data_IF_501854058527
#
_entry.id   IF_501854058527
#
_cell.length_a   1.000
_cell.length_b   1.000
_cell.length_c   1.000
_cell.angle_alpha   90.00
_cell.angle_beta   90.00
_cell.angle_gamma   90.00
#
_symmetry.space_group_name_H-M   'P 1'
#
loop_
_entity.id
_entity.type
_entity.pdbx_description
1 polymer ?
#
# COMPACT_ATOMS: atom_id res chain seq x y z
N UNK A 1 -0.45 15.85 -5.82
CA UNK A 1 -2.28 14.84 -5.66
C UNK A 1 -2.92 15.33 -4.83
N UNK A 2 -4.32 15.68 -4.97
CA UNK A 2 -5.49 15.86 -4.20
C UNK A 2 -5.22 14.79 -3.45
N UNK A 3 -6.65 15.04 -2.12
CA UNK A 3 -6.77 14.15 -1.46
C UNK A 3 -7.61 13.03 -1.62
N UNK A 4 -9.03 12.95 -2.46
CA UNK A 4 -9.33 11.87 -3.59
C UNK A 4 -8.46 11.31 -4.00
N UNK A 5 -7.06 11.66 -4.75
CA UNK A 5 -6.05 11.04 -5.82
C UNK A 5 -5.33 10.10 -4.95
N UNK A 6 -4.74 10.77 -3.36
CA UNK A 6 -4.18 9.91 -2.23
C UNK A 6 -5.24 9.05 -1.67
N UNK A 7 -6.69 8.98 -1.57
CA UNK A 7 -7.52 7.79 -1.19
C UNK A 7 -7.20 6.99 -2.08
N UNK A 8 -8.18 7.40 -3.38
CA UNK A 8 -7.82 6.47 -4.37
C UNK A 8 -6.34 5.87 -4.31
N UNK A 9 -5.07 6.06 -4.63
CA UNK A 9 -3.82 5.82 -4.63
C UNK A 9 -3.46 4.43 -3.19
N UNK A 10 -4.14 4.79 -2.04
CA UNK A 10 -4.24 3.68 -1.12
C UNK A 10 -4.88 2.81 -1.10
N UNK A 11 -6.08 2.91 -1.78
CA UNK A 11 -6.88 1.40 -2.15
C UNK A 11 -6.24 0.84 -3.14
N UNK A 12 -5.68 1.38 -4.32
CA UNK A 12 -5.18 0.69 -5.47
C UNK A 12 -3.51 -0.58 -4.73
N UNK A 13 -2.87 0.50 -3.60
CA UNK A 13 -2.08 -0.08 -2.69
C UNK A 13 -2.73 -1.29 -2.38
N UNK A 14 -3.92 -1.03 -1.33
CA UNK A 14 -4.07 -2.30 -1.14
C UNK A 14 -4.83 -3.39 -1.74
N UNK A 15 -5.55 -3.17 -2.68
CA UNK A 15 -5.66 -4.04 -3.59
C UNK A 15 -4.58 -4.79 -4.21
N UNK A 16 -3.47 -4.37 -4.33
CA UNK A 16 -2.12 -4.53 -5.22
C UNK A 16 -1.62 -5.93 -4.37
N UNK A 17 -1.58 -5.45 -2.89
CA UNK A 17 -1.03 -5.83 -1.77
C UNK A 17 -1.59 -7.43 -1.20
N UNK A 18 -2.86 -7.08 -1.85
CA UNK A 18 -3.88 -8.28 -1.38
C UNK A 18 -4.13 -9.58 -2.71
N UNK A 19 -3.44 -9.02 -3.90
CA UNK A 19 -3.22 -10.00 -5.01
C UNK A 19 -1.83 -10.85 -4.67
N UNK A 20 -0.76 -9.82 -4.15
CA UNK A 20 0.55 -10.47 -4.15
C UNK A 20 0.26 -11.19 -2.88
N UNK A 21 -0.47 -11.25 -2.36
CA UNK A 21 -0.53 -12.02 -0.82
C UNK A 21 -1.38 -13.23 -1.25
N UNK A 22 -2.04 -13.85 -2.34
CA UNK A 22 -2.54 -14.48 -3.12
C UNK A 22 -1.82 -15.53 -3.71
N UNK A 23 -0.37 -14.69 -4.74
CA UNK A 23 0.46 -15.20 -5.47
C UNK A 23 1.65 -15.61 -4.22
N UNK A 24 2.07 -15.26 -3.25
CA UNK A 24 2.93 -15.47 -2.24
C UNK A 24 2.31 -16.84 -1.71
N UNK A 25 0.73 -16.81 -1.43
CA UNK A 25 0.21 -17.92 -0.81
C UNK A 25 0.16 -19.23 -2.18
N UNK A 26 -0.20 -19.02 -3.28
CA UNK A 26 0.16 -20.13 -4.38
C UNK A 26 1.37 -20.56 -4.29
N UNK A 27 2.74 -19.95 -4.31
CA UNK A 27 3.83 -20.34 -4.21
C UNK A 27 4.12 -21.25 -2.92
N UNK A 28 3.92 -20.54 -1.82
CA UNK A 28 4.11 -21.98 -0.92
C UNK A 28 3.32 -23.37 -0.69
N UNK A 29 2.04 -23.09 -1.43
CA UNK A 29 0.89 -23.95 -1.85
C UNK A 29 1.90 -25.55 -2.87
N UNK A 30 2.81 -24.51 -3.87
CA UNK A 30 3.27 -25.19 -5.11
C UNK A 30 4.62 -25.85 -4.47
N UNK A 31 5.44 -25.28 -3.71
CA UNK A 31 6.23 -25.64 -2.51
C UNK A 31 6.28 -26.69 -1.90
N UNK A 32 5.41 -26.67 -1.29
CA UNK A 32 4.67 -27.95 0.08
C UNK A 32 4.30 -29.32 -0.71
N UNK A 33 3.66 -29.14 -2.13
CA UNK A 33 2.62 -30.27 -2.61
C UNK A 33 3.78 -30.86 -3.85
N UNK A 34 4.63 -30.02 -4.90
CA UNK A 34 5.25 -30.52 -5.51
C UNK A 34 6.53 -31.71 -5.49
N UNK A 35 6.43 -32.72 -6.27
CA UNK A 35 7.74 -33.68 -6.44
C UNK A 35 9.03 -32.97 -6.83
N UNK A 36 8.68 -32.49 -7.54
CA UNK A 36 9.73 -31.64 -8.40
C UNK A 36 10.82 -30.86 -8.10
N UNK A 37 11.89 -30.64 -7.64
CA UNK A 37 12.76 -30.29 -7.50
C UNK A 37 13.29 -28.62 -8.07
N UNK A 38 12.99 -28.70 -9.37
CA UNK A 38 12.90 -27.63 -9.94
C UNK A 38 11.99 -26.82 -9.77
N UNK A 39 10.49 -27.24 -9.60
CA UNK A 39 9.80 -26.81 -9.36
C UNK A 39 9.39 -26.09 -8.31
N UNK A 40 10.17 -26.78 -7.13
CA UNK A 40 9.69 -26.19 -5.70
C UNK A 40 11.15 -25.06 -5.33
N UNK A 41 12.12 -25.16 -5.92
CA UNK A 41 13.02 -23.84 -6.16
C UNK A 41 12.54 -22.53 -6.84
N UNK A 42 11.86 -22.83 -8.18
CA UNK A 42 11.12 -21.95 -8.92
C UNK A 42 9.97 -21.15 -7.99
N UNK A 43 9.25 -22.31 -7.76
CA UNK A 43 7.91 -21.57 -6.31
C UNK A 43 8.43 -21.14 -5.70
N UNK A 44 9.91 -21.04 -5.00
CA UNK A 44 10.43 -20.66 -3.97
C UNK A 44 11.08 -19.24 -4.31
N UNK A 45 11.44 -18.93 -5.35
CA UNK A 45 11.55 -17.66 -5.75
C UNK A 45 10.63 -16.64 -6.43
N UNK A 46 9.20 -17.51 -6.91
CA UNK A 46 8.04 -16.56 -6.92
C UNK A 46 7.45 -15.73 -6.15
N UNK A 47 7.72 -16.92 -4.16
CA UNK A 47 7.22 -16.06 -3.26
C UNK A 47 8.48 -14.99 -2.83
N UNK A 48 9.44 -15.38 -3.05
CA UNK A 48 10.61 -14.64 -2.54
C UNK A 48 10.28 -12.99 -3.68
N UNK A 49 9.98 -13.06 -4.59
CA UNK A 49 9.37 -12.00 -5.36
C UNK A 49 8.32 -11.52 -5.17
N UNK A 50 7.21 -12.02 -4.73
CA UNK A 50 5.64 -11.18 -4.30
C UNK A 50 6.50 -10.99 -2.64
N UNK A 51 6.87 -11.26 -1.97
CA UNK A 51 7.06 -10.48 -0.89
C UNK A 51 8.10 -9.26 -0.90
N UNK A 52 8.99 -9.62 -2.14
CA UNK A 52 9.76 -8.34 -2.04
C UNK A 52 8.96 -7.09 -2.84
N UNK A 53 8.02 -7.44 -3.36
CA UNK A 53 7.30 -6.78 -4.29
C UNK A 53 5.83 -5.93 -3.49
N UNK A 54 5.43 -6.51 -1.90
CA UNK A 54 4.86 -6.31 -0.96
C UNK A 54 5.25 -5.19 -0.44
N UNK A 55 6.73 -5.59 0.06
CA UNK A 55 7.23 -4.46 0.85
C UNK A 55 7.57 -3.27 0.22
N UNK A 56 7.49 -3.28 -1.02
CA UNK A 56 8.04 -2.01 -1.78
C UNK A 56 6.36 -1.20 -1.60
N UNK A 57 5.65 -2.04 -1.95
CA UNK A 57 4.08 -1.24 -1.60
C UNK A 57 3.78 -0.83 -0.35
N UNK A 58 4.13 -1.82 0.85
CA UNK A 58 4.36 -0.97 2.16
C UNK A 58 4.87 0.32 1.96
N UNK A 59 6.29 0.12 0.99
CA UNK A 59 7.08 1.60 1.72
C UNK A 59 6.40 2.67 1.00
N UNK A 60 5.64 2.16 -0.39
CA UNK A 60 4.63 2.86 -0.83
C UNK A 60 3.76 3.80 -0.46
N UNK A 61 2.61 3.14 0.48
CA UNK A 61 1.60 3.25 1.53
C UNK A 61 2.38 4.25 2.68
N UNK A 62 3.04 3.85 3.16
CA UNK A 62 3.67 4.72 4.23
C UNK A 62 3.68 5.90 3.75
N UNK A 63 4.47 6.77 2.40
CA UNK A 63 4.96 7.55 1.47
C UNK A 63 3.51 8.27 1.32
N UNK A 64 2.29 7.61 1.08
CA UNK A 64 1.54 8.20 0.58
C UNK A 64 0.53 8.47 1.38
N UNK A 65 0.35 7.54 2.78
CA UNK A 65 -0.43 8.09 4.27
C UNK A 65 0.26 9.43 4.91
N UNK A 66 1.85 9.13 4.52
CA UNK A 66 2.20 10.74 5.49
C UNK A 66 1.71 11.87 4.19
N UNK A 67 1.53 11.50 2.86
CA UNK A 67 1.32 12.71 1.96
C UNK A 67 0.04 13.33 2.37
N UNK A 68 -0.84 12.17 2.50
CA UNK A 68 -2.29 12.58 2.63
C UNK A 68 -2.81 13.46 4.49
N UNK A 69 -1.96 13.36 5.35
CA UNK A 69 -1.60 13.36 6.61
C UNK A 69 -1.22 14.99 6.69
N UNK A 70 -0.08 15.31 5.78
CA UNK A 70 0.43 16.57 5.60
C UNK A 70 -0.67 17.78 4.50
N UNK A 71 -1.49 17.24 3.74
CA UNK A 71 -2.88 17.95 2.64
C UNK A 71 -3.78 18.06 3.95
N UNK A 72 -4.26 16.99 4.82
CA UNK A 72 -5.10 17.33 5.47
C UNK A 72 -4.67 17.99 6.54
N UNK A 73 -3.54 18.25 7.12
CA UNK A 73 -2.60 19.31 8.01
C UNK A 73 -3.01 20.78 7.34
N UNK A 74 -2.43 20.77 6.03
CA UNK A 74 -2.71 22.08 5.09
C UNK A 74 -4.15 22.62 5.15
N UNK A 75 -5.27 21.53 4.83
CA UNK A 75 -6.46 22.15 5.17
C UNK A 75 -6.85 22.19 6.41
N UNK A 76 -6.79 21.86 7.53
CA UNK A 76 -7.02 22.13 9.21
C UNK A 76 -6.13 23.81 9.06
N UNK A 77 -5.86 24.63 8.91
CA UNK A 77 -7.22 25.91 9.48
C UNK A 77 -7.63 27.28 8.44
N UNK A 78 -8.85 26.94 8.08
CA UNK A 78 -9.09 27.88 7.28
C UNK A 78 -10.93 27.84 7.87
N UNK A 79 -11.37 27.60 9.19
CA UNK A 79 -12.44 27.46 10.19
C UNK A 79 -12.21 28.38 11.01
N UNK A 80 -10.71 28.28 11.56
CA UNK A 80 -10.89 29.35 12.62
C UNK A 80 -10.37 31.07 12.20
N UNK A 81 -10.06 31.15 11.59
CA UNK A 81 -9.67 32.53 10.76
C UNK A 81 -10.90 33.47 11.01
N UNK A 82 -12.04 32.76 10.45
CA UNK A 82 -13.16 33.67 9.69
C UNK A 82 -14.18 33.48 11.24
N UNK A 83 -13.71 33.59 12.95
CA UNK A 83 -14.63 33.95 13.74
C UNK A 83 -13.72 35.30 14.31
N UNK A 84 -12.33 35.78 13.89
CA UNK A 84 -11.36 36.71 14.47
C UNK A 84 -12.54 38.29 13.42
N UNK A 85 -12.70 38.32 12.76
CA UNK A 85 -13.45 39.44 11.61
C UNK A 85 -14.53 40.18 11.74
N UNK A 86 -15.63 39.50 12.93
CA UNK A 86 -16.80 39.65 13.45
C UNK A 86 -17.17 40.59 14.16
N UNK A 87 -15.91 40.30 15.43
CA UNK A 87 -15.92 40.93 16.70
C UNK A 87 -14.82 42.72 16.97
N UNK A 88 -14.88 43.43 15.80
CA UNK A 88 -14.23 44.47 15.58
C UNK A 88 -15.48 45.58 15.62
#
# INVERSE_FOLDING_TARGET
MSEPELIAELHRVAAACKRLNQEATRAIERQRFSRDAQEVARAAQDEQAALAAMNRLMDRRRAVEGHLMRVRGQLRPLKSSLKNVMSA
#
